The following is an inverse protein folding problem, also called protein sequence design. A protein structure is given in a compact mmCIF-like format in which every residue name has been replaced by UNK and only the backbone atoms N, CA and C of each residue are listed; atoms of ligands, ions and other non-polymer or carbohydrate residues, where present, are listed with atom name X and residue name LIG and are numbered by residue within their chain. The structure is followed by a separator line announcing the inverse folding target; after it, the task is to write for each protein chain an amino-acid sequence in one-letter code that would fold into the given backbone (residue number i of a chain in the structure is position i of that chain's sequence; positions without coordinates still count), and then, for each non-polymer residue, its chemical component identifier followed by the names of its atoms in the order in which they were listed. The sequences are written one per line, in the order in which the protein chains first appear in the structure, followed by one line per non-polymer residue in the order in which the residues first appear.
data_IF_788707734378
#
_entry.id   IF_788707734378
#
_cell.length_a   1.000
_cell.length_b   1.000
_cell.length_c   1.000
_cell.angle_alpha   90.00
_cell.angle_beta   90.00
_cell.angle_gamma   90.00
#
_symmetry.space_group_name_H-M   'P 1'
#
loop_
_entity.id
_entity.type
_entity.pdbx_description
1 polymer ?
#
# COMPACT_ATOMS: atom_id res chain seq x y z
N UNK A 1 -20.88 71.06 18.43
CA UNK A 1 -21.91 69.92 18.10
C UNK A 1 -21.85 69.43 16.33
N UNK A 2 -21.43 70.94 15.51
CA UNK A 2 -21.38 70.71 13.97
C UNK A 2 -19.84 70.02 13.36
N UNK A 3 -18.62 70.35 14.23
CA UNK A 3 -17.41 69.42 13.91
C UNK A 3 -17.49 68.37 13.67
N UNK A 4 -18.37 67.79 14.89
CA UNK A 4 -17.89 66.22 15.25
C UNK A 4 -19.37 65.58 14.30
N UNK A 5 -19.82 65.99 13.87
CA UNK A 5 -20.38 65.51 12.84
C UNK A 5 -20.22 65.21 11.42
N UNK A 6 -19.00 65.90 10.87
CA UNK A 6 -18.27 66.08 9.73
C UNK A 6 -17.03 65.08 9.98
N UNK A 7 -16.38 64.75 11.43
CA UNK A 7 -16.01 63.95 11.71
C UNK A 7 -16.15 62.42 11.36
N UNK A 8 -17.36 62.43 11.82
CA UNK A 8 -17.95 60.97 11.63
C UNK A 8 -17.95 60.76 10.50
N UNK A 9 -18.51 61.52 9.43
CA UNK A 9 -19.04 61.54 7.92
C UNK A 9 -17.73 60.92 7.08
N UNK A 10 -16.87 61.61 7.86
CA UNK A 10 -14.90 61.85 7.06
C UNK A 10 -14.45 60.19 7.60
N UNK A 11 -14.72 59.59 8.81
CA UNK A 11 -14.57 58.45 9.42
C UNK A 11 -15.14 57.01 8.76
N UNK A 12 -16.56 57.30 8.82
CA UNK A 12 -16.85 56.26 7.67
C UNK A 12 -16.89 56.36 6.12
N UNK A 13 -16.79 57.96 5.54
CA UNK A 13 -16.22 57.28 4.34
C UNK A 13 -14.73 56.83 3.81
N UNK A 14 -13.74 56.70 4.73
CA UNK A 14 -12.77 56.25 5.07
C UNK A 14 -12.49 54.72 5.34
N UNK A 15 -13.47 54.33 5.66
CA UNK A 15 -14.02 52.67 5.92
C UNK A 15 -15.08 52.36 5.16
N UNK A 16 -15.19 52.90 4.08
CA UNK A 16 -16.32 52.33 2.83
C UNK A 16 -14.67 51.98 1.40
N UNK A 17 -13.39 52.87 1.79
CA UNK A 17 -12.59 52.69 0.71
C UNK A 17 -11.44 51.78 1.11
N UNK A 18 -11.17 50.98 2.15
CA UNK A 18 -10.59 49.79 2.81
C UNK A 18 -11.03 48.62 2.56
N UNK A 19 -12.57 48.24 1.89
CA UNK A 19 -12.61 46.95 1.64
C UNK A 19 -12.48 46.91 -0.05
N UNK A 20 -12.43 47.64 -0.63
CA UNK A 20 -12.46 47.48 -2.39
C UNK A 20 -11.03 46.56 -3.09
N UNK A 21 -10.17 46.42 -2.11
CA UNK A 21 -8.91 45.18 -2.51
C UNK A 21 -9.43 44.14 -1.49
N UNK A 22 -9.90 43.91 -1.09
CA UNK A 22 -10.14 42.42 -0.53
C UNK A 22 -11.16 41.68 -1.10
N UNK A 23 -11.83 42.02 -2.04
CA UNK A 23 -12.73 41.32 -3.54
C UNK A 23 -11.84 41.02 -4.82
N UNK A 24 -10.82 41.98 -5.03
CA UNK A 24 -9.88 41.00 -5.91
C UNK A 24 -8.77 39.58 -5.47
N UNK A 25 -9.48 38.83 -5.24
CA UNK A 25 -8.87 37.65 -5.29
C UNK A 25 -8.03 38.34 -6.25
N UNK A 26 -6.62 37.80 -6.27
CA UNK A 26 -5.91 37.55 -7.61
C UNK A 26 -6.10 35.81 -7.58
N UNK A 27 -6.81 35.20 -8.31
CA UNK A 27 -5.86 34.14 -8.79
C UNK A 27 -4.63 34.25 -8.98
N UNK A 28 -4.00 33.34 -8.30
CA UNK A 28 -2.59 33.15 -8.67
C UNK A 28 -2.97 32.07 -9.21
N UNK A 29 -2.79 32.18 -10.99
CA UNK A 29 -2.60 31.28 -11.77
C UNK A 29 -1.27 30.52 -11.37
N UNK A 30 -1.69 29.18 -10.54
CA UNK A 30 -0.77 28.63 -9.89
C UNK A 30 -0.39 27.83 -11.70
N UNK A 31 1.20 27.88 -11.82
CA UNK A 31 1.39 27.06 -13.33
C UNK A 31 1.08 25.94 -13.56
N UNK A 32 0.62 25.12 -12.27
CA UNK A 32 0.28 23.78 -12.43
C UNK A 32 -0.95 23.20 -12.08
N UNK A 33 -2.24 24.36 -12.42
CA UNK A 33 -3.91 24.04 -12.83
C UNK A 33 -3.50 22.75 -13.91
N UNK A 34 -2.67 23.26 -15.10
CA UNK A 34 -2.61 21.97 -16.12
C UNK A 34 -2.80 20.58 -15.09
N UNK A 35 -1.69 20.53 -14.30
CA UNK A 35 -1.69 19.20 -13.30
C UNK A 35 -3.06 18.72 -13.04
N UNK A 36 -3.82 19.37 -12.43
CA UNK A 36 -4.59 19.21 -11.77
C UNK A 36 -5.74 18.83 -12.50
N UNK A 37 -6.08 19.21 -13.84
CA UNK A 37 -6.81 18.90 -14.97
C UNK A 37 -6.63 17.37 -15.94
N UNK A 38 -5.45 17.11 -15.45
CA UNK A 38 -4.79 15.89 -15.56
C UNK A 38 -5.51 14.68 -14.81
N UNK A 39 -5.41 14.78 -13.72
CA UNK A 39 -5.94 13.89 -12.52
C UNK A 39 -6.96 13.85 -13.12
N UNK A 40 -8.39 14.75 -13.24
CA UNK A 40 -10.01 14.30 -13.43
C UNK A 40 -10.01 13.11 -14.69
N UNK A 41 -9.45 13.28 -15.77
CA UNK A 41 -9.11 12.55 -16.16
C UNK A 41 -9.04 10.79 -16.20
N UNK A 42 -7.50 11.10 -15.37
CA UNK A 42 -7.03 9.66 -14.63
C UNK A 42 -8.08 8.82 -14.37
N UNK A 43 -8.72 9.59 -12.97
CA UNK A 43 -9.78 9.51 -11.77
C UNK A 43 -10.20 8.53 -12.87
N UNK A 44 -11.34 9.11 -13.97
CA UNK A 44 -12.29 8.57 -14.61
C UNK A 44 -12.07 7.19 -15.15
N UNK A 45 -10.90 7.23 -15.94
CA UNK A 45 -10.31 6.41 -16.63
C UNK A 45 -10.13 4.85 -16.29
N UNK A 46 -10.95 4.13 -16.70
CA UNK A 46 -10.85 2.22 -16.49
C UNK A 46 -9.96 1.58 -17.03
N UNK A 47 -10.02 1.93 -18.43
CA UNK A 47 -8.73 1.60 -19.34
C UNK A 47 -7.88 2.07 -19.83
N UNK A 48 -6.71 1.38 -20.53
CA UNK A 48 -5.74 2.41 -21.52
C UNK A 48 -6.75 2.99 -22.63
N UNK A 49 -7.73 2.42 -22.82
CA UNK A 49 -8.28 3.26 -24.17
C UNK A 49 -9.12 4.59 -23.77
N UNK A 50 -9.38 4.48 -22.57
CA UNK A 50 -9.96 6.14 -21.81
C UNK A 50 -8.93 7.28 -21.91
N UNK A 51 -7.44 6.97 -22.21
CA UNK A 51 -6.61 8.11 -22.15
C UNK A 51 -6.67 8.31 -23.01
N UNK A 52 -5.86 9.42 -23.02
CA UNK A 52 -5.61 10.72 -24.27
C UNK A 52 -4.12 9.77 -25.17
N UNK A 53 -3.97 9.71 -27.02
CA UNK A 53 -2.92 8.71 -27.31
C UNK A 53 -1.56 9.21 -26.38
N UNK A 54 -1.63 10.85 -26.19
CA UNK A 54 -0.66 11.48 -25.35
C UNK A 54 -0.16 10.61 -23.94
N UNK A 55 -1.10 10.08 -23.28
CA UNK A 55 -1.33 9.80 -22.08
C UNK A 55 -0.74 8.03 -22.12
N UNK A 56 -1.45 7.62 -23.29
CA UNK A 56 -0.86 6.12 -23.63
C UNK A 56 0.42 6.04 -23.63
N UNK A 57 1.18 6.97 -24.63
CA UNK A 57 2.50 6.75 -24.80
C UNK A 57 3.46 7.25 -24.00
N UNK A 58 2.81 8.25 -23.13
CA UNK A 58 3.57 8.48 -21.37
C UNK A 58 3.71 7.15 -20.68
N UNK A 59 2.75 6.33 -20.53
CA UNK A 59 2.78 4.86 -19.28
C UNK A 59 3.29 4.11 -20.06
N UNK A 60 2.82 3.94 -21.37
CA UNK A 60 4.17 2.65 -22.09
C UNK A 60 5.35 3.13 -21.80
N UNK A 61 5.84 4.37 -22.27
CA UNK A 61 7.41 5.01 -21.57
C UNK A 61 8.21 4.41 -20.29
N UNK A 62 6.77 4.62 -19.09
CA UNK A 62 6.89 4.45 -17.66
C UNK A 62 7.21 2.93 -17.53
N UNK A 63 5.96 2.29 -18.16
CA UNK A 63 6.32 0.63 -18.53
C UNK A 63 8.14 0.15 -18.75
N UNK A 64 7.93 0.56 -19.67
CA UNK A 64 8.96 0.46 -20.53
C UNK A 64 10.27 0.72 -19.20
N UNK A 65 10.49 1.90 -18.63
CA UNK A 65 11.37 2.28 -17.45
C UNK A 65 11.33 1.14 -16.57
N UNK A 66 10.28 0.87 -16.09
CA UNK A 66 10.80 0.25 -14.93
C UNK A 66 10.70 -1.57 -15.27
N UNK A 67 11.20 -1.91 -16.78
CA UNK A 67 11.89 -3.35 -16.65
C UNK A 67 13.52 -3.10 -16.48
N UNK A 68 13.93 -1.58 -16.73
CA UNK A 68 15.28 -1.19 -16.80
C UNK A 68 15.37 -1.19 -15.41
N UNK A 69 17.32 -1.63 -14.63
CA UNK A 69 18.41 -1.40 -13.55
C UNK A 69 17.52 -0.25 -13.05
N UNK A 70 17.29 0.43 -11.80
CA UNK A 70 16.63 1.80 -11.51
C UNK A 70 16.65 1.67 -9.71
N UNK A 71 16.94 2.87 -9.26
CA UNK A 71 16.27 2.67 -7.51
C UNK A 71 15.28 2.54 -7.55
N UNK A 72 14.22 1.42 -6.77
CA UNK A 72 13.01 1.55 -6.52
C UNK A 72 12.19 2.46 -5.60
N UNK A 73 11.53 2.91 -6.23
CA UNK A 73 9.98 3.68 -5.60
C UNK A 73 8.99 2.40 -4.33
N UNK A 74 9.07 2.73 -3.33
CA UNK A 74 8.33 2.21 -2.88
C UNK A 74 7.47 2.71 -1.39
N UNK A 75 6.20 2.21 -1.25
CA UNK A 75 5.26 3.01 -0.17
C UNK A 75 4.45 1.71 0.54
N UNK A 76 3.92 2.70 1.50
CA UNK A 76 2.92 1.65 2.23
C UNK A 76 1.44 2.57 1.67
N UNK A 77 0.87 1.86 1.26
CA UNK A 77 -1.03 2.42 0.72
C UNK A 77 -2.07 1.98 2.10
N UNK A 78 -2.32 2.80 2.65
CA UNK A 78 -3.49 3.15 3.49
C UNK A 78 -4.76 3.45 2.98
N UNK A 79 -5.67 2.78 3.30
CA UNK A 79 -7.46 3.69 3.17
C UNK A 79 -7.60 3.08 1.57
N UNK A 80 -7.09 2.25 1.23
CA UNK A 80 -7.21 2.09 -0.44
C UNK A 80 -8.74 1.75 -0.60
N UNK A 81 -9.52 2.19 -1.28
CA UNK A 81 -10.79 1.68 -1.90
C UNK A 81 -10.87 1.47 -3.22
N UNK A 82 -10.58 2.29 -4.06
CA UNK A 82 -10.50 2.30 -5.80
C UNK A 82 -12.39 3.04 -5.98
N UNK A 83 -12.47 4.10 -5.47
CA UNK A 83 -13.88 4.92 -5.01
C UNK A 83 -13.98 6.33 -4.32
N UNK A 84 -14.82 7.13 -4.91
CA UNK A 84 -15.17 8.14 -4.66
C UNK A 84 -13.96 8.90 -5.85
N UNK A 85 -14.18 10.35 -4.94
CA UNK A 85 -14.18 11.40 -5.81
C UNK A 85 -12.40 12.09 -5.33
N UNK A 86 -12.16 11.24 -4.10
CA UNK A 86 -10.29 11.61 -3.49
C UNK A 86 -9.60 10.67 -4.16
N UNK A 87 -8.10 11.35 -4.78
CA UNK A 87 -6.61 10.75 -5.50
C UNK A 87 -6.87 10.02 -4.16
N UNK A 88 -6.56 10.14 -3.40
CA UNK A 88 -6.34 9.21 -2.22
C UNK A 88 -6.39 7.52 -2.13
N UNK A 89 -7.64 7.64 -2.40
CA UNK A 89 -8.14 6.24 -2.32
C UNK A 89 -7.80 5.37 -3.55
N UNK A 90 -7.21 5.76 -4.56
CA UNK A 90 -6.96 5.11 -5.84
C UNK A 90 -4.98 4.90 -6.16
N UNK A 91 -4.76 3.48 -6.24
CA UNK A 91 -3.60 3.08 -6.89
C UNK A 91 -2.95 4.01 -7.92
N UNK A 92 -4.33 3.66 -8.86
CA UNK A 92 -3.71 4.57 -10.15
C UNK A 92 -3.26 6.01 -10.02
N UNK A 93 -3.85 6.25 -9.15
CA UNK A 93 -3.41 8.41 -8.72
C UNK A 93 -1.99 8.48 -7.71
N UNK A 94 -1.07 7.27 -7.69
CA UNK A 94 -0.01 7.15 -7.07
C UNK A 94 1.19 8.07 -7.97
N UNK A 95 2.25 8.68 -7.46
CA UNK A 95 3.15 9.09 -7.96
C UNK A 95 3.86 8.21 -8.71
N UNK A 96 4.09 8.20 -10.49
CA UNK A 96 4.68 7.74 -11.63
C UNK A 96 6.44 7.01 -10.80
N UNK A 97 7.09 7.54 -10.24
CA UNK A 97 8.18 7.04 -9.33
C UNK A 97 7.97 5.69 -8.18
N UNK A 98 6.67 6.02 -8.11
CA UNK A 98 6.43 4.52 -7.24
C UNK A 98 6.44 3.16 -8.54
N UNK A 99 7.29 2.49 -7.71
CA UNK A 99 7.50 1.02 -8.43
C UNK A 99 6.48 0.14 -7.72
N UNK A 100 6.48 -0.18 -6.73
CA UNK A 100 5.65 -0.89 -5.98
C UNK A 100 4.67 -0.42 -4.97
N UNK A 101 3.92 -1.06 -4.55
CA UNK A 101 2.97 -0.75 -2.67
C UNK A 101 2.94 -1.77 -2.21
N UNK A 102 3.08 -1.57 -0.43
CA UNK A 102 2.25 -2.53 0.34
C UNK A 102 0.74 -1.93 0.56
N UNK A 103 -0.22 -3.06 0.80
CA UNK A 103 -1.32 -2.37 0.86
C UNK A 103 -1.84 -2.72 2.38
N UNK A 104 -1.28 -1.24 3.00
CA UNK A 104 -1.88 -1.76 4.18
C UNK A 104 -3.36 -1.45 4.74
N UNK A 105 -3.86 -2.02 5.47
CA UNK A 105 -4.84 -2.68 5.95
C UNK A 105 -5.85 -3.32 4.81
N UNK A 106 -5.50 -3.63 4.13
CA UNK A 106 -5.95 -4.54 3.02
C UNK A 106 -6.42 -5.92 3.25
N UNK A 107 -7.15 -6.25 3.29
CA UNK A 107 -7.64 -8.33 3.74
C UNK A 107 -7.65 -8.64 3.26
N UNK A 108 -7.55 -9.92 2.69
CA UNK A 108 -7.30 -11.46 2.15
C UNK A 108 -8.41 -11.71 0.79
N UNK A 109 -9.31 -9.98 0.49
CA UNK A 109 -10.04 -9.63 -0.10
C UNK A 109 -10.40 -8.68 -0.70
N UNK A 110 -10.74 -8.36 -2.43
CA UNK A 110 -10.59 -6.58 -2.69
C UNK A 110 -12.27 -7.17 -3.12
N UNK A 111 -12.95 -5.44 -3.30
CA UNK A 111 -14.06 -5.43 -3.85
C UNK A 111 -14.06 -4.98 -5.38
N UNK A 112 -14.70 -5.07 -6.30
CA UNK A 112 -14.83 -4.61 -7.23
C UNK A 112 -14.07 -3.27 -8.09
N UNK A 113 -14.15 -2.32 -6.99
CA UNK A 113 -14.14 -0.75 -6.99
C UNK A 113 -12.47 -1.00 -6.80
N UNK A 114 -11.79 -2.15 -6.19
CA UNK A 114 -10.17 -2.02 -5.57
C UNK A 114 -9.88 -3.04 -6.73
N UNK A 115 -10.12 -4.22 -6.72
CA UNK A 115 -9.61 -4.78 -8.43
C UNK A 115 -10.07 -4.01 -9.92
N UNK A 116 -10.97 -3.45 -10.28
CA UNK A 116 -10.53 -2.59 -11.25
C UNK A 116 -9.19 -1.69 -11.34
N UNK A 117 -9.14 -0.57 -10.04
CA UNK A 117 -8.42 0.26 -9.89
C UNK A 117 -6.71 -0.64 -9.83
N UNK A 118 -6.84 -1.65 -9.74
CA UNK A 118 -5.04 -2.30 -9.16
C UNK A 118 -5.10 -3.32 -10.75
N UNK A 119 -6.10 -3.42 -11.78
CA UNK A 119 -5.98 -4.14 -12.65
C UNK A 119 -4.86 -2.81 -13.80
N UNK A 120 -6.21 -1.24 -13.10
CA UNK A 120 -5.46 -0.20 -14.12
C UNK A 120 -3.67 0.47 -13.52
N UNK A 121 -3.53 0.12 -12.25
CA UNK A 121 -2.45 0.59 -11.65
C UNK A 121 -1.44 -0.65 -12.09
N UNK A 122 -1.76 -1.90 -12.45
CA UNK A 122 -0.87 -2.97 -13.00
C UNK A 122 -0.38 -2.99 -14.60
N UNK A 123 -1.56 -3.16 -15.41
CA UNK A 123 -1.82 -2.88 -16.86
C UNK A 123 -0.82 -1.71 -17.18
N UNK A 124 -1.57 -0.59 -16.73
CA UNK A 124 -1.38 0.41 -17.62
C UNK A 124 -0.27 1.46 -16.97
N UNK A 125 -0.11 1.67 -15.71
CA UNK A 125 0.84 2.11 -15.10
C UNK A 125 1.96 1.01 -15.21
N UNK A 126 1.95 0.27 -15.08
CA UNK A 126 3.05 -0.72 -14.77
C UNK A 126 3.43 -1.23 -13.25
N UNK A 127 2.98 -0.91 -12.56
CA UNK A 127 3.22 -0.82 -11.02
C UNK A 127 2.57 -1.88 -10.53
N UNK A 128 3.38 -2.52 -9.08
CA UNK A 128 3.27 -3.51 -8.49
C UNK A 128 2.50 -3.58 -7.11
N UNK A 129 1.97 -4.42 -6.63
CA UNK A 129 1.15 -4.03 -5.20
C UNK A 129 0.64 -5.34 -4.61
N UNK A 130 1.53 -5.12 -3.27
CA UNK A 130 1.29 -6.60 -2.58
C UNK A 130 0.07 -6.24 -1.50
N UNK A 131 0.21 -7.73 -1.14
CA UNK A 131 -0.78 -7.66 0.49
C UNK A 131 0.45 -7.61 1.56
N UNK A 132 -0.18 -6.87 2.56
CA UNK A 132 1.08 -6.76 3.49
C UNK A 132 -0.23 -6.87 4.46
N UNK A 133 0.73 -7.48 5.76
CA UNK A 133 0.30 -7.90 7.26
C UNK A 133 1.33 -7.75 8.21
N UNK A 134 1.08 -7.20 9.19
CA UNK A 134 2.40 -7.80 10.71
C UNK A 134 1.18 -9.11 11.03
N UNK A 135 2.54 -9.82 11.03
CA UNK A 135 2.52 -11.32 11.30
C UNK A 135 3.00 -11.58 12.84
N UNK A 136 2.12 -11.56 13.25
CA UNK A 136 2.37 -11.87 14.56
C UNK A 136 1.41 -13.34 15.18
N UNK A 137 0.19 -13.54 15.21
CA UNK A 137 -0.12 -15.16 15.30
C UNK A 137 -0.45 -15.81 14.01
N UNK A 138 -0.68 -17.43 14.68
CA UNK A 138 -1.18 -17.76 13.16
C UNK A 138 -2.67 -17.77 12.85
N UNK A 139 -3.27 -17.14 11.61
CA UNK A 139 -4.18 -17.07 10.95
C UNK A 139 -4.93 -16.00 11.63
N UNK A 140 -4.04 -14.81 11.93
CA UNK A 140 -4.44 -13.58 12.37
C UNK A 140 -5.88 -13.11 11.56
N UNK A 141 -5.27 -12.78 9.81
CA UNK A 141 -5.76 -12.11 9.11
C UNK A 141 -6.98 -13.16 7.95
N UNK A 142 -7.07 -14.82 8.12
CA UNK A 142 -7.81 -15.21 7.25
C UNK A 142 -8.55 -16.35 8.28
N UNK A 143 -8.24 -16.31 9.68
CA UNK A 143 -9.22 -17.35 9.80
C UNK A 143 -10.69 -16.86 10.15
N UNK A 144 -11.64 -18.01 9.57
CA UNK A 144 -12.65 -17.74 9.24
C UNK A 144 -13.51 -16.96 10.88
N UNK A 145 -14.36 -15.64 10.15
CA UNK A 145 -15.07 -15.70 11.57
C UNK A 145 -16.10 -16.45 12.03
N UNK A 146 -16.00 -16.22 13.70
CA UNK A 146 -16.56 -16.83 14.44
C UNK A 146 -15.30 -18.19 15.12
N UNK A 147 -14.56 -18.22 14.42
CA UNK A 147 -13.60 -19.50 15.05
C UNK A 147 -12.38 -19.43 15.21
N UNK A 148 -11.87 -20.21 16.50
CA UNK A 148 -10.72 -19.78 16.93
C UNK A 148 -9.19 -20.07 15.97
N UNK A 149 -8.54 -19.38 16.19
CA UNK A 149 -7.64 -19.79 15.06
C UNK A 149 -6.83 -20.98 15.11
N UNK A 150 -6.02 -21.69 16.37
CA UNK A 150 -5.58 -22.51 16.57
C UNK A 150 -6.17 -23.80 16.18
N UNK A 151 -7.68 -24.07 16.57
CA UNK A 151 -8.33 -24.91 16.47
C UNK A 151 -8.64 -24.86 14.81
N UNK A 152 -8.66 -23.78 13.94
CA UNK A 152 -9.16 -24.17 12.48
C UNK A 152 -7.60 -24.29 11.74
N UNK A 153 -6.26 -23.66 11.98
CA UNK A 153 -5.16 -23.76 11.71
C UNK A 153 -4.26 -24.84 11.91
N UNK A 154 -4.56 -25.44 13.33
CA UNK A 154 -3.23 -26.17 13.77
C UNK A 154 -4.74 -27.66 13.87
N UNK A 155 -5.41 -27.74 14.47
CA UNK A 155 -6.16 -28.62 14.65
C UNK A 155 -6.70 -29.34 13.19
N UNK A 156 -7.43 -28.35 12.37
CA UNK A 156 -8.13 -28.68 11.36
C UNK A 156 -7.28 -29.18 10.44
N UNK A 157 -6.69 -27.71 9.93
CA UNK A 157 -5.65 -27.56 9.05
C UNK A 157 -4.70 -28.49 8.49
N UNK A 158 -3.85 -28.27 10.09
CA UNK A 158 -2.42 -28.97 10.65
C UNK A 158 -2.92 -30.37 10.73
N UNK A 159 -3.77 -30.73 11.18
CA UNK A 159 -3.95 -32.17 11.64
C UNK A 159 -3.46 -32.25 12.94
N UNK A 160 -3.57 -31.47 14.11
CA UNK A 160 -2.71 -31.13 15.23
C UNK A 160 -1.27 -30.88 14.85
N UNK A 161 -1.12 -30.90 13.55
CA UNK A 161 0.53 -30.28 13.89
C UNK A 161 0.48 -28.89 13.43
N UNK A 162 1.42 -27.99 14.46
CA UNK A 162 1.23 -26.57 14.34
C UNK A 162 1.99 -26.03 13.13
N UNK A 163 3.73 -26.96 12.57
CA UNK A 163 4.40 -26.17 11.82
C UNK A 163 3.34 -26.72 10.15
N UNK A 164 2.59 -27.93 10.13
CA UNK A 164 1.73 -28.13 9.23
C UNK A 164 0.42 -27.19 8.54
N UNK A 165 -0.08 -26.25 10.00
CA UNK A 165 -0.57 -25.30 10.48
C UNK A 165 -0.18 -24.02 9.19
N UNK A 166 1.20 -23.93 10.20
CA UNK A 166 2.03 -22.68 9.27
C UNK A 166 1.99 -22.62 7.69
N UNK A 167 2.35 -24.09 7.33
CA UNK A 167 2.44 -24.05 6.02
C UNK A 167 1.06 -23.80 5.32
N UNK A 168 -0.23 -24.45 5.85
CA UNK A 168 -1.91 -24.31 5.67
C UNK A 168 -1.82 -22.43 5.65
N UNK A 169 -1.30 -22.11 6.36
CA UNK A 169 -1.91 -20.51 6.91
C UNK A 169 -0.80 -19.93 5.10
N UNK A 170 0.51 -20.02 4.93
CA UNK A 170 0.84 -19.06 3.96
C UNK A 170 0.50 -19.74 3.16
N UNK A 171 -0.32 -21.17 2.39
CA UNK A 171 -0.60 -21.43 1.52
C UNK A 171 -2.21 -20.10 1.16
N UNK A 172 -2.78 -19.94 2.24
CA UNK A 172 -3.99 -19.50 1.73
C UNK A 172 -3.76 -18.08 1.59
N UNK A 173 -2.85 -17.64 2.48
CA UNK A 173 -2.36 -15.94 1.89
C UNK A 173 -1.75 -16.26 0.54
N UNK A 174 -1.57 -17.35 -0.22
CA UNK A 174 -0.97 -17.20 -1.79
C UNK A 174 -2.26 -17.88 -2.25
N UNK A 175 -3.23 -17.93 -2.30
CA UNK A 175 -4.10 -18.04 -2.63
C UNK A 175 -5.06 -17.11 -2.47
N UNK A 176 -5.14 -16.61 -1.73
CA UNK A 176 -5.48 -15.04 -1.67
C UNK A 176 -4.88 -14.01 -2.77
N UNK A 177 -3.56 -14.03 -2.98
CA UNK A 177 -2.71 -13.18 -3.74
C UNK A 177 -2.93 -14.11 -5.16
N UNK A 178 -3.15 -15.13 -5.89
CA UNK A 178 -3.41 -15.37 -6.72
C UNK A 178 -4.87 -15.11 -7.08
N UNK A 179 -5.41 -15.20 -6.08
CA UNK A 179 -7.06 -14.95 -6.98
C UNK A 179 -7.47 -13.54 -7.10
N UNK A 180 -7.01 -12.55 -6.15
CA UNK A 180 -6.98 -11.03 -6.91
C UNK A 180 -5.67 -10.53 -7.61
N UNK A 181 -5.07 -11.25 -8.12
CA UNK A 181 -3.47 -11.27 -8.98
C UNK A 181 -3.10 -9.82 -8.56
N UNK A 182 -2.34 -9.84 -7.22
CA UNK A 182 -1.59 -9.51 -6.55
C UNK A 182 -0.46 -9.75 -6.90
N UNK A 183 0.82 -8.87 -6.48
CA UNK A 183 2.24 -8.63 -7.14
C UNK A 183 2.72 -9.57 -5.62
N UNK A 184 2.26 -10.20 -4.84
CA UNK A 184 2.84 -10.73 -3.78
C UNK A 184 2.69 -10.41 -2.60
N UNK A 185 3.52 -10.50 -1.34
CA UNK A 185 3.50 -10.69 -0.32
C UNK A 185 4.58 -9.80 0.32
N UNK A 186 4.29 -8.93 1.42
CA UNK A 186 5.13 -7.94 2.44
C UNK A 186 5.28 -8.15 4.03
N UNK A 187 5.86 -8.98 4.43
CA UNK A 187 5.66 -9.41 5.82
C UNK A 187 6.26 -8.26 6.60
N UNK A 188 5.10 -7.85 7.15
CA UNK A 188 5.63 -6.28 8.34
C UNK A 188 6.05 -7.43 9.41
N UNK A 189 7.13 -7.61 9.70
CA UNK A 189 7.96 -8.57 10.82
C UNK A 189 8.66 -7.73 12.53
N UNK A 190 7.96 -7.47 13.16
CA UNK A 190 7.89 -6.49 14.42
C UNK A 190 7.99 -7.46 15.92
N UNK A 191 8.85 -8.38 16.08
CA UNK A 191 8.71 -9.10 17.00
C UNK A 191 8.66 -8.55 18.39
N UNK A 192 10.06 -7.68 18.13
CA UNK A 192 10.57 -6.77 19.08
C UNK A 192 10.18 -5.88 19.38
N UNK A 193 8.91 -5.30 18.44
CA UNK A 193 8.39 -3.86 18.78
C UNK A 193 6.68 -3.80 19.36
N UNK A 194 6.37 -5.44 19.93
CA UNK A 194 5.54 -5.63 20.37
C UNK A 194 4.37 -6.54 19.86
N UNK A 195 4.96 -7.16 18.64
CA UNK A 195 4.09 -7.86 18.11
C UNK A 195 4.66 -9.49 17.54
N UNK A 196 4.75 -9.98 19.41
CA UNK A 196 5.18 -11.13 19.39
C UNK A 196 3.92 -11.73 19.64
N UNK A 197 3.93 -13.30 18.86
CA UNK A 197 2.62 -14.03 19.00
C UNK A 197 3.33 -15.28 19.03
N UNK A 198 2.69 -16.42 18.22
CA UNK A 198 2.35 -18.09 18.37
C UNK A 198 2.84 -18.29 17.34
N UNK A 199 2.82 -17.69 15.98
CA UNK A 199 3.64 -17.14 14.45
C UNK A 199 5.04 -16.61 14.97
N UNK A 200 5.49 -15.17 14.87
CA UNK A 200 6.28 -14.57 15.00
C UNK A 200 6.34 -14.12 16.76
N UNK A 201 7.72 -15.12 16.73
CA UNK A 201 8.08 -14.63 18.17
C UNK A 201 10.07 -14.42 18.10
N UNK A 202 10.57 -13.44 18.64
CA UNK A 202 11.81 -13.13 19.15
C UNK A 202 12.85 -14.40 19.12
N UNK A 203 12.29 -15.50 20.10
CA UNK A 203 13.26 -16.32 20.19
C UNK A 203 13.15 -17.34 19.14
N UNK A 204 12.36 -17.50 18.03
CA UNK A 204 12.23 -18.50 16.82
C UNK A 204 13.37 -18.67 16.03
N UNK A 205 13.91 -17.52 15.70
CA UNK A 205 15.04 -17.18 15.21
C UNK A 205 16.38 -17.68 15.21
N UNK A 206 16.03 -19.06 15.91
CA UNK A 206 17.35 -19.93 16.00
C UNK A 206 17.81 -20.46 14.87
N UNK A 207 18.98 -21.28 14.78
CA UNK A 207 18.78 -21.80 13.49
C UNK A 207 18.95 -23.35 13.71
N UNK A 208 18.56 -23.92 14.98
CA UNK A 208 18.27 -24.90 14.98
C UNK A 208 16.82 -25.96 14.86
N UNK A 209 15.82 -25.33 13.80
CA UNK A 209 15.54 -26.13 12.64
C UNK A 209 13.98 -26.34 13.05
N UNK A 210 13.50 -25.47 14.21
CA UNK A 210 12.07 -25.77 14.04
C UNK A 210 11.22 -24.44 14.08
N UNK A 211 11.93 -23.35 13.07
CA UNK A 211 11.66 -22.00 13.33
C UNK A 211 10.11 -21.83 12.16
N UNK A 212 9.51 -21.70 12.96
CA UNK A 212 8.00 -21.26 12.50
C UNK A 212 8.00 -20.30 11.76
N UNK A 213 8.79 -19.29 11.65
CA UNK A 213 8.88 -18.13 10.63
C UNK A 213 9.39 -18.50 9.24
N UNK A 214 10.48 -18.97 9.74
CA UNK A 214 11.30 -19.62 8.17
C UNK A 214 10.98 -20.68 7.59
N UNK A 215 9.85 -21.49 8.42
CA UNK A 215 8.59 -22.30 7.55
C UNK A 215 7.59 -21.72 6.56
N UNK A 216 7.37 -20.47 7.37
CA UNK A 216 6.06 -19.37 6.79
C UNK A 216 6.81 -19.04 5.59
N UNK A 217 8.03 -18.21 5.70
CA UNK A 217 8.89 -17.79 4.58
C UNK A 217 9.00 -18.83 3.29
N UNK A 218 9.92 -19.83 3.62
CA UNK A 218 10.17 -20.66 2.55
C UNK A 218 8.68 -21.47 2.09
N UNK A 219 7.51 -21.44 2.68
CA UNK A 219 6.20 -21.32 2.30
C UNK A 219 5.82 -20.06 1.05
N UNK A 220 5.94 -19.65 1.74
CA UNK A 220 5.22 -18.58 0.84
C UNK A 220 6.49 -18.14 -0.31
N UNK A 221 7.63 -18.21 -0.50
CA UNK A 221 8.98 -17.87 -1.54
C UNK A 221 8.91 -18.96 -2.54
N UNK A 222 8.32 -20.23 -2.11
CA UNK A 222 7.90 -21.28 -2.59
C UNK A 222 7.02 -21.62 -3.66
N UNK A 223 5.60 -20.54 -3.35
CA UNK A 223 4.74 -20.73 -4.21
C UNK A 223 4.63 -19.01 -5.16
N UNK A 224 5.08 -18.25 -4.78
CA UNK A 224 5.23 -17.03 -5.32
C UNK A 224 6.49 -16.63 -6.39
N UNK A 225 7.33 -16.75 -5.79
CA UNK A 225 8.65 -16.59 -6.69
C UNK A 225 8.93 -17.20 -8.09
N UNK A 226 8.20 -18.48 -8.64
CA UNK A 226 8.01 -19.16 -9.83
C UNK A 226 7.18 -18.62 -10.41
N UNK A 227 6.39 -17.98 -9.56
CA UNK A 227 5.56 -17.02 -10.77
C UNK A 227 5.86 -15.08 -11.22
N UNK A 228 7.09 -15.02 -10.25
CA UNK A 228 7.45 -14.03 -10.53
C UNK A 228 6.71 -12.79 -9.82
N UNK A 229 6.09 -13.25 -8.78
CA UNK A 229 5.28 -12.26 -7.59
C UNK A 229 6.61 -12.48 -6.45
N UNK A 230 6.26 -11.28 -5.79
CA UNK A 230 7.15 -10.53 -5.06
C UNK A 230 7.09 -11.54 -3.23
N UNK A 231 8.25 -11.79 -2.85
CA UNK A 231 8.13 -11.49 -1.30
C UNK A 231 9.16 -10.43 -0.52
N UNK A 232 8.34 -10.16 0.25
CA UNK A 232 9.15 -8.40 0.70
C UNK A 232 9.04 -8.69 2.19
N UNK A 233 9.68 -8.05 2.78
CA UNK A 233 9.44 -8.16 4.32
C UNK A 233 10.14 -6.77 5.17
N UNK A 234 9.22 -5.99 5.80
CA UNK A 234 9.48 -4.64 6.53
C UNK A 234 9.88 -5.15 8.04
N UNK A 235 10.02 -4.12 8.93
CA UNK A 235 9.95 -4.24 10.10
C UNK A 235 11.62 -4.72 10.91
N UNK A 236 11.84 -6.21 10.81
CA UNK A 236 12.93 -6.35 11.81
C UNK A 236 13.72 -7.76 11.05
N UNK A 237 14.25 -7.73 9.84
CA UNK A 237 14.74 -8.46 8.72
C UNK A 237 16.16 -8.95 9.64
N UNK A 238 16.68 -8.78 10.28
CA UNK A 238 18.05 -8.63 10.98
C UNK A 238 17.96 -10.10 12.13
N UNK A 239 16.54 -9.91 12.51
CA UNK A 239 16.22 -11.39 13.15
C UNK A 239 16.44 -12.91 11.82
N UNK A 240 15.97 -12.73 10.83
CA UNK A 240 16.40 -13.63 9.90
C UNK A 240 17.61 -14.57 9.68
N UNK A 241 17.35 -16.38 9.92
CA UNK A 241 18.87 -16.85 9.42
C UNK A 241 19.78 -16.38 7.93
N UNK A 242 20.30 -16.45 7.55
CA UNK A 242 21.05 -16.06 6.05
C UNK A 242 20.48 -16.72 4.95
N UNK A 243 20.03 -18.55 5.31
CA UNK A 243 19.11 -19.20 4.94
C UNK A 243 18.04 -18.41 4.09
N UNK A 244 17.39 -18.27 5.49
CA UNK A 244 15.77 -17.74 4.65
C UNK A 244 15.92 -16.32 4.59
N UNK A 245 16.71 -15.28 4.76
CA UNK A 245 16.96 -13.95 4.34
C UNK A 245 17.12 -14.16 2.73
N UNK A 246 18.04 -15.14 2.11
CA UNK A 246 17.60 -15.37 0.52
C UNK A 246 16.65 -15.73 -0.01
N UNK A 247 15.64 -15.82 0.34
CA UNK A 247 14.28 -16.00 -0.05
C UNK A 247 13.21 -15.09 -0.16
N UNK A 248 13.73 -14.10 0.77
CA UNK A 248 13.13 -12.66 0.41
C UNK A 248 13.83 -11.77 -0.60
N UNK A 249 13.06 -10.69 -1.60
CA UNK A 249 13.17 -10.39 -2.82
C UNK A 249 13.47 -8.57 -2.26
N UNK A 250 13.35 -8.26 -1.36
CA UNK A 250 13.62 -6.71 -1.05
C UNK A 250 13.18 -6.88 0.81
N UNK A 251 14.03 -6.25 1.45
CA UNK A 251 13.77 -5.27 2.18
C UNK A 251 13.54 -4.28 3.04
N UNK A 252 12.81 -3.63 3.67
CA UNK A 252 12.47 -2.47 4.12
C UNK A 252 12.88 -2.14 5.64
N UNK A 253 13.80 -1.17 5.76
CA UNK A 253 13.54 -0.48 6.69
C UNK A 253 12.93 0.35 7.11
N UNK A 254 12.07 0.12 8.12
CA UNK A 254 11.61 0.85 9.18
C UNK A 254 12.23 2.31 10.04
N UNK A 255 12.57 3.48 9.19
CA UNK A 255 13.51 4.36 10.06
C UNK A 255 12.64 5.70 10.48
N UNK A 256 11.48 5.15 11.42
CA UNK A 256 10.49 6.20 11.31
C UNK A 256 11.20 6.95 12.85
N UNK A 257 12.53 6.35 13.59
CA UNK A 257 12.77 7.42 14.50
C UNK A 257 14.22 7.80 14.23
N UNK A 258 15.34 7.95 13.02
CA UNK A 258 16.42 8.34 12.37
C UNK A 258 16.23 9.54 12.11
#
# INVERSE_FOLDING_TARGET
MKLLKYLCIGISALSILSCSDWTSEEREVFENQEGMHRLIPLIEAQTEEDLTPTMREYFAQIREYRKTPHVKGFGWFGNWTGKGNNAQNYLKMLPDSVDFVSLWGTRGYLSDEQKADLKFFQEVKGGKALLCWIIQDLGDQLTPKGLNATQYWVEEKGQGNFIEGVKAYANAICDSIEKYNLDGFDIDYEPGYGHSGTLANYQTISPSGNNKMQVFIETLSARLRPTGRMLVMDGQPDLLSTETSKLVDHYIYQAYWE
#
